data_IF_065581477882
#
_entry.id   IF_065581477882
#
_cell.length_a   1.000
_cell.length_b   1.000
_cell.length_c   1.000
_cell.angle_alpha   90.00
_cell.angle_beta   90.00
_cell.angle_gamma   90.00
#
_symmetry.space_group_name_H-M   'P 1'
#
loop_
_entity.id
_entity.type
_entity.pdbx_description
1 polymer ?
#
# COMPACT_ATOMS: atom_id res chain seq x y z
N UNK A 1 8.77 19.69 -2.52
CA UNK A 1 8.07 19.10 -1.31
C UNK A 1 8.54 17.42 -0.80
N UNK A 2 8.02 16.50 -1.67
CA UNK A 2 8.61 15.43 -1.76
C UNK A 2 10.10 15.18 -2.61
N UNK A 3 10.94 14.72 -2.10
CA UNK A 3 12.16 14.53 -2.57
C UNK A 3 12.37 13.12 -2.84
N UNK A 4 12.58 13.11 -4.24
CA UNK A 4 13.19 11.52 -4.48
C UNK A 4 14.08 11.22 -4.24
N UNK A 5 14.70 10.47 -4.20
CA UNK A 5 16.37 9.51 -3.71
C UNK A 5 16.95 9.71 -5.25
N UNK A 6 18.16 9.93 -5.03
CA UNK A 6 19.06 10.47 -6.33
C UNK A 6 19.23 8.92 -6.64
N UNK A 7 19.14 8.28 -5.82
CA UNK A 7 19.99 6.30 -6.06
C UNK A 7 18.42 5.46 -7.07
N UNK A 8 17.14 6.32 -7.09
CA UNK A 8 16.22 5.52 -7.16
C UNK A 8 16.82 4.79 -9.00
N UNK A 9 16.06 3.51 -8.83
CA UNK A 9 15.43 2.54 -8.09
C UNK A 9 15.93 2.02 -7.01
N UNK A 10 15.36 1.79 -5.98
CA UNK A 10 16.26 0.94 -4.94
C UNK A 10 15.96 -0.52 -5.24
N UNK A 11 14.95 -0.91 -5.89
CA UNK A 11 14.91 -2.67 -6.21
C UNK A 11 14.43 -2.53 -7.71
N UNK A 12 14.95 -3.09 -8.28
CA UNK A 12 14.82 -3.30 -9.92
C UNK A 12 14.66 -5.15 -9.99
N UNK A 13 13.85 -5.81 -10.92
CA UNK A 13 13.93 -6.61 -11.63
C UNK A 13 15.67 -7.65 -11.51
N UNK A 14 15.32 -8.74 -11.32
CA UNK A 14 16.80 -9.39 -11.04
C UNK A 14 16.65 -10.68 -12.23
N UNK A 15 17.19 -10.70 -13.40
CA UNK A 15 16.53 -11.02 -14.38
C UNK A 15 17.00 -13.02 -14.66
N UNK A 16 17.72 -13.00 -13.67
CA UNK A 16 18.52 -14.71 -13.16
C UNK A 16 17.56 -15.27 -12.27
N UNK A 17 16.55 -13.93 -11.77
CA UNK A 17 15.63 -14.87 -10.90
C UNK A 17 14.52 -14.85 -11.14
N UNK A 18 13.80 -16.00 -12.03
CA UNK A 18 13.02 -16.42 -12.18
C UNK A 18 11.46 -16.04 -11.96
N UNK A 19 11.68 -15.85 -10.79
CA UNK A 19 10.13 -15.34 -10.35
C UNK A 19 9.98 -13.51 -9.86
N UNK A 20 11.12 -12.93 -10.52
CA UNK A 20 10.79 -11.38 -9.62
C UNK A 20 12.23 -10.90 -11.20
N UNK A 21 11.89 -11.49 -12.58
CA UNK A 21 12.84 -11.14 -13.39
C UNK A 21 12.09 -10.23 -14.20
N UNK A 22 11.00 -9.60 -13.85
CA UNK A 22 10.08 -8.80 -14.89
C UNK A 22 9.58 -7.78 -14.59
N UNK A 23 8.69 -7.84 -12.91
CA UNK A 23 8.17 -6.53 -12.06
C UNK A 23 8.80 -6.99 -11.16
N UNK A 24 9.41 -5.94 -10.44
CA UNK A 24 9.61 -5.61 -8.35
C UNK A 24 9.17 -4.27 -8.25
N UNK A 25 7.67 -4.05 -7.61
CA UNK A 25 7.17 -2.80 -7.46
C UNK A 25 5.94 -3.31 -6.15
N UNK A 26 5.25 -2.00 -6.02
CA UNK A 26 3.73 -1.89 -4.82
C UNK A 26 4.59 -2.48 -3.89
N UNK A 27 5.33 -1.67 -2.70
CA UNK A 27 6.02 -2.17 -2.16
C UNK A 27 5.49 -1.93 -0.55
N UNK A 28 4.70 -2.99 0.29
CA UNK A 28 4.46 -2.56 1.94
C UNK A 28 6.37 -2.06 2.78
N UNK A 29 5.82 -1.40 3.58
CA UNK A 29 7.04 -1.40 4.42
C UNK A 29 7.06 -0.99 5.63
N UNK A 30 7.62 -1.29 7.02
CA UNK A 30 7.76 -1.53 8.02
C UNK A 30 8.59 -0.91 8.96
N UNK A 31 8.84 -0.21 10.03
CA UNK A 31 10.55 0.43 10.49
C UNK A 31 10.39 -0.29 11.91
N UNK A 32 10.92 -1.21 12.05
CA UNK A 32 11.46 -1.63 13.51
C UNK A 32 12.65 -2.68 13.29
N UNK A 33 13.07 -2.44 14.63
CA UNK A 33 14.57 -3.02 15.35
C UNK A 33 15.64 -1.98 14.87
N UNK A 34 15.47 -0.75 14.04
CA UNK A 34 16.14 -0.02 13.33
C UNK A 34 16.96 -0.12 12.38
N UNK A 35 15.64 -0.72 11.52
CA UNK A 35 15.50 -1.46 10.05
C UNK A 35 14.23 -1.27 9.40
N UNK A 36 14.34 -0.65 7.94
CA UNK A 36 13.09 -0.59 7.28
C UNK A 36 12.90 -2.05 6.60
N UNK A 37 11.81 -2.65 7.00
CA UNK A 37 11.61 -4.12 6.36
C UNK A 37 10.55 -3.40 4.87
N UNK A 38 11.16 -4.03 3.87
CA UNK A 38 10.50 -3.86 2.57
C UNK A 38 9.97 -5.14 1.82
N UNK A 39 8.50 -5.38 1.59
CA UNK A 39 7.43 -6.27 1.74
C UNK A 39 7.07 -5.99 0.29
N UNK A 40 7.67 -6.68 -1.03
CA UNK A 40 7.59 -5.91 -2.33
C UNK A 40 7.20 -7.01 -3.19
N UNK A 41 6.04 -6.28 -4.17
CA UNK A 41 5.24 -7.47 -5.35
C UNK A 41 6.52 -7.59 -6.12
N UNK A 42 6.48 -9.08 -6.77
CA UNK A 42 6.82 -9.07 -7.85
C UNK A 42 6.29 -10.10 -8.61
N UNK A 43 6.69 -10.32 -10.23
CA UNK A 43 6.07 -10.90 -10.85
C UNK A 43 7.62 -11.49 -12.02
N UNK A 44 7.60 -12.71 -12.36
CA UNK A 44 8.43 -13.27 -13.50
C UNK A 44 8.02 -12.92 -15.17
N UNK A 45 7.00 -12.89 -15.35
CA UNK A 45 6.48 -12.85 -16.58
C UNK A 45 5.32 -11.78 -16.14
N UNK A 46 5.24 -11.19 -17.57
CA UNK A 46 4.28 -10.28 -17.82
C UNK A 46 2.59 -10.53 -17.54
N UNK A 47 1.89 -11.56 -17.23
CA UNK A 47 1.07 -12.55 -17.07
C UNK A 47 1.32 -13.46 -16.01
N UNK A 48 2.41 -13.45 -15.28
CA UNK A 48 2.98 -14.18 -14.31
C UNK A 48 1.86 -13.84 -12.73
N UNK A 49 2.00 -14.82 -12.05
CA UNK A 49 1.60 -14.81 -10.17
C UNK A 49 2.07 -14.05 -10.10
N UNK A 50 1.79 -13.00 -9.08
CA UNK A 50 2.13 -12.47 -8.43
C UNK A 50 2.68 -12.72 -6.86
N UNK A 51 3.64 -12.85 -6.54
CA UNK A 51 4.31 -13.03 -4.99
C UNK A 51 4.59 -12.26 -4.58
N UNK A 52 4.81 -12.00 -3.17
CA UNK A 52 5.80 -11.31 -2.20
C UNK A 52 7.27 -11.28 -1.91
N UNK A 53 8.05 -10.81 -1.82
CA UNK A 53 9.67 -10.56 -1.66
C UNK A 53 10.27 -10.09 -0.80
N UNK A 54 11.09 -9.86 0.19
CA UNK A 54 11.25 -9.24 1.43
C UNK A 54 12.71 -8.91 1.38
N UNK A 55 12.78 -7.43 1.80
CA UNK A 55 14.59 -6.89 1.77
C UNK A 55 14.31 -6.32 2.85
N UNK A 56 15.43 -5.86 3.06
CA UNK A 56 15.93 -4.85 4.58
C UNK A 56 16.93 -3.44 4.26
N UNK A 57 17.10 -2.85 4.58
CA UNK A 57 17.72 -1.02 4.73
C UNK A 57 17.60 -0.57 5.87
N UNK A 58 18.70 -0.36 6.42
CA UNK A 58 18.82 0.46 7.72
C UNK A 58 18.89 1.53 7.49
N UNK A 59 19.57 2.73 6.51
CA UNK A 59 19.22 4.20 5.99
C UNK A 59 17.66 4.26 5.32
N UNK A 60 17.05 3.42 4.87
CA UNK A 60 15.68 3.74 4.07
C UNK A 60 15.79 4.04 2.39
N UNK A 61 17.18 3.57 1.89
CA UNK A 61 17.79 3.80 0.60
C UNK A 61 18.19 2.95 0.29
N UNK A 62 19.33 2.14 0.73
CA UNK A 62 19.95 1.02 0.11
C UNK A 62 19.68 0.18 0.32
N UNK A 63 19.36 -0.83 -0.40
CA UNK A 63 18.76 -2.46 0.23
C UNK A 63 20.50 -2.94 0.52
N UNK A 64 19.96 -3.47 1.91
CA UNK A 64 21.20 -4.21 2.51
C UNK A 64 21.10 -5.72 2.42
N UNK A 65 20.06 -6.35 2.51
CA UNK A 65 19.66 -7.64 2.16
C UNK A 65 18.40 -7.78 1.45
N UNK A 66 18.09 -8.52 0.79
CA UNK A 66 16.93 -8.84 -0.46
C UNK A 66 16.92 -10.47 -0.51
N UNK A 67 15.92 -11.48 -0.25
CA UNK A 67 15.57 -12.68 0.03
C UNK A 67 15.81 -13.03 -1.84
N UNK A 68 16.16 -14.48 -1.93
CA UNK A 68 16.23 -14.61 -3.29
C UNK A 68 15.06 -15.57 -3.36
N UNK A 69 14.26 -15.89 -1.88
CA UNK A 69 12.73 -16.52 -2.54
C UNK A 69 11.74 -15.70 -2.41
N UNK A 70 10.37 -15.82 -2.57
CA UNK A 70 9.58 -15.29 -2.30
C UNK A 70 8.74 -15.62 -0.67
N UNK A 71 8.78 -15.05 0.19
CA UNK A 71 8.00 -14.90 1.39
C UNK A 71 6.21 -15.04 1.63
N UNK A 72 6.00 -14.89 0.65
CA UNK A 72 4.20 -15.05 0.54
C UNK A 72 4.02 -15.19 -1.35
N UNK A 73 3.20 -16.01 -1.27
CA UNK A 73 2.96 -16.89 -2.21
C UNK A 73 0.95 -17.53 -2.33
N UNK A 74 0.48 -16.89 -3.47
CA UNK A 74 -0.97 -17.31 -3.26
C UNK A 74 -1.23 -18.54 -2.79
N UNK A 75 -2.62 -19.02 -2.13
CA UNK A 75 -3.04 -20.28 -1.63
C UNK A 75 -3.27 -21.14 -2.37
N UNK A 76 -2.93 -22.39 -2.87
CA UNK A 76 -2.81 -23.29 -3.78
C UNK A 76 -4.21 -24.15 -3.72
N UNK A 77 -5.01 -23.85 -2.41
CA UNK A 77 -6.19 -24.85 -1.61
C UNK A 77 -7.40 -24.16 -2.20
N UNK A 78 -6.92 -22.09 -2.67
CA UNK A 78 -7.69 -20.88 -2.60
C UNK A 78 -7.99 -20.76 -3.77
N UNK A 79 -8.64 -21.61 -4.62
CA UNK A 79 -9.30 -20.81 -6.10
C UNK A 79 -9.69 -19.49 -6.18
N UNK A 80 -10.34 -18.58 -5.28
CA UNK A 80 -10.12 -17.14 -5.27
C UNK A 80 -9.15 -16.33 -4.72
N UNK A 81 -7.83 -16.97 -5.01
CA UNK A 81 -6.26 -16.50 -4.63
C UNK A 81 -5.33 -17.03 -5.79
N UNK A 82 -5.53 -16.85 -6.91
CA UNK A 82 -4.69 -17.35 -7.89
C UNK A 82 -3.03 -16.74 -7.77
N UNK A 83 -2.95 -15.61 -7.21
CA UNK A 83 -2.21 -14.34 -7.29
C UNK A 83 -2.28 -13.33 -6.16
N UNK A 84 -1.41 -12.75 -5.37
CA UNK A 84 -1.50 -12.08 -4.52
C UNK A 84 -1.02 -10.42 -4.99
N UNK A 85 -1.86 -9.77 -4.13
CA UNK A 85 -0.95 -7.93 -5.33
C UNK A 85 -1.21 -6.90 -4.03
N UNK A 86 -0.22 -6.07 -4.00
CA UNK A 86 -0.08 -4.99 -3.67
C UNK A 86 -0.47 -4.85 -2.10
N UNK A 87 0.86 -5.36 -0.99
CA UNK A 87 0.98 -5.96 -0.20
C UNK A 87 0.88 -4.27 0.93
N UNK A 88 0.80 -4.36 1.82
CA UNK A 88 0.54 -3.38 3.11
C UNK A 88 0.42 -4.61 4.85
N UNK A 89 1.52 -3.60 5.53
CA UNK A 89 1.84 -3.86 6.62
C UNK A 89 1.54 -3.10 7.93
N UNK A 90 0.97 -3.25 8.77
CA UNK A 90 0.82 -2.61 10.34
C UNK A 90 1.27 -3.71 11.25
N UNK A 91 1.60 -3.32 11.60
CA UNK A 91 2.36 -3.86 13.76
C UNK A 91 1.01 -3.33 14.73
N UNK A 92 0.27 -4.03 15.05
CA UNK A 92 -0.68 -3.93 16.72
C UNK A 92 -0.32 -4.62 17.38
N UNK A 93 0.52 -4.24 18.74
CA UNK A 93 1.13 -4.94 19.48
C UNK A 93 2.30 -5.61 19.26
N UNK A 94 2.04 -7.23 19.49
CA UNK A 94 3.50 -8.43 19.20
C UNK A 94 2.87 -9.03 17.88
N UNK A 95 1.96 -8.52 16.87
CA UNK A 95 1.33 -8.72 15.89
C UNK A 95 1.79 -8.02 14.35
N UNK A 96 2.21 -8.35 13.18
CA UNK A 96 2.48 -7.49 11.80
C UNK A 96 1.21 -7.88 11.12
N UNK A 97 0.54 -7.19 10.78
CA UNK A 97 -0.92 -7.75 9.83
C UNK A 97 -0.60 -7.57 8.26
N UNK A 98 -0.84 -8.35 7.84
CA UNK A 98 -0.62 -7.92 6.16
C UNK A 98 -1.71 -8.07 5.18
N UNK A 99 -1.56 -7.29 5.07
CA UNK A 99 -3.25 -7.01 4.03
C UNK A 99 -2.91 -6.96 2.46
N UNK A 100 -3.80 -7.35 1.80
CA UNK A 100 -3.38 -7.42 0.31
C UNK A 100 -4.39 -7.98 -0.47
N UNK A 101 -4.57 -7.34 -2.21
CA UNK A 101 -5.36 -7.76 -2.58
C UNK A 101 -5.22 -9.68 -3.12
N UNK A 102 -6.07 -10.30 -3.20
CA UNK A 102 -6.55 -11.67 -3.64
C UNK A 102 -7.12 -11.63 -4.62
N UNK A 103 -6.87 -12.30 -6.12
CA UNK A 103 -7.06 -12.03 -7.37
C UNK A 103 -7.30 -13.71 -7.88
N UNK A 104 -7.92 -13.97 -8.36
CA UNK A 104 -8.65 -15.22 -8.40
C UNK A 104 -10.01 -15.60 -9.00
N UNK A 105 -10.55 -17.21 -9.13
CA UNK A 105 -11.34 -17.15 -10.00
C UNK A 105 -12.89 -17.62 -9.15
N UNK A 106 -13.75 -17.18 -9.33
CA UNK A 106 -15.25 -17.88 -8.69
C UNK A 106 -15.36 -19.22 -8.92
N UNK A 107 -15.22 -20.47 -8.29
CA UNK A 107 -15.17 -21.89 -8.49
C UNK A 107 -16.79 -21.42 -9.19
N UNK A 108 -16.64 -22.73 -10.16
CA UNK A 108 -17.79 -23.17 -11.07
C UNK A 108 -18.71 -22.27 -11.77
N UNK A 109 -18.38 -21.19 -11.79
CA UNK A 109 -18.62 -19.96 -12.53
C UNK A 109 -17.41 -19.14 -13.59
N UNK A 110 -15.87 -19.18 -12.99
CA UNK A 110 -15.17 -18.98 -14.33
C UNK A 110 -14.79 -17.54 -13.98
N UNK A 111 -15.77 -16.77 -13.19
CA UNK A 111 -15.68 -15.23 -13.18
C UNK A 111 -14.39 -15.22 -12.13
N UNK A 112 -13.70 -13.91 -12.78
CA UNK A 112 -12.37 -13.28 -12.32
C UNK A 112 -13.06 -12.58 -10.65
N UNK A 113 -12.61 -13.10 -9.85
CA UNK A 113 -13.20 -12.08 -8.55
C UNK A 113 -11.59 -11.43 -7.84
N UNK A 114 -12.06 -9.85 -7.44
CA UNK A 114 -10.79 -9.09 -6.94
C UNK A 114 -10.94 -8.85 -5.36
N UNK A 115 -10.97 -9.66 -4.83
CA UNK A 115 -10.97 -9.42 -2.98
C UNK A 115 -9.57 -8.19 -2.39
N UNK A 116 -10.41 -7.91 -1.12
CA UNK A 116 -9.40 -8.12 -0.02
C UNK A 116 -9.32 -8.86 0.82
N UNK A 117 -8.06 -9.26 1.47
CA UNK A 117 -7.49 -10.27 1.76
C UNK A 117 -6.70 -10.28 3.04
N UNK A 118 -6.45 -10.43 4.26
CA UNK A 118 -5.54 -9.94 5.11
C UNK A 118 -5.20 -11.87 6.08
N UNK A 119 -3.60 -11.41 6.22
CA UNK A 119 -3.57 -12.47 7.81
C UNK A 119 -2.74 -11.69 8.05
N UNK A 120 -1.65 -12.44 9.23
CA UNK A 120 -0.85 -12.21 10.32
C UNK A 120 0.33 -12.93 10.70
N UNK A 121 1.01 -12.51 11.56
CA UNK A 121 2.14 -13.36 11.80
C UNK A 121 2.73 -12.48 13.24
N UNK A 122 3.53 -13.43 13.73
CA UNK A 122 3.98 -12.84 14.93
C UNK A 122 5.38 -12.11 14.86
N UNK A 123 5.52 -10.61 15.48
CA UNK A 123 6.28 -9.64 15.45
C UNK A 123 7.60 -10.44 15.13
N UNK A 124 7.96 -11.56 16.64
CA UNK A 124 9.17 -12.15 16.48
C UNK A 124 9.59 -13.29 15.49
N UNK A 125 8.72 -13.52 14.98
CA UNK A 125 8.81 -14.32 13.89
C UNK A 125 8.94 -13.53 12.49
N UNK A 126 8.24 -12.47 12.26
CA UNK A 126 8.75 -11.78 11.21
C UNK A 126 9.99 -11.18 11.51
N UNK A 127 10.42 -10.84 12.51
CA UNK A 127 12.06 -10.27 12.47
C UNK A 127 13.03 -11.26 12.77
N UNK A 128 12.61 -12.31 12.64
CA UNK A 128 13.55 -13.41 12.55
C UNK A 128 13.59 -14.09 11.56
N UNK A 129 12.43 -13.89 10.46
CA UNK A 129 12.53 -14.48 9.29
C UNK A 129 11.88 -15.59 9.23
N UNK A 130 11.23 -16.00 10.21
CA UNK A 130 10.38 -17.20 10.41
C UNK A 130 8.84 -17.10 9.70
N UNK A 131 8.69 -16.90 7.94
CA UNK A 131 7.74 -16.62 7.44
C UNK A 131 6.88 -17.93 7.87
N UNK A 132 5.81 -17.73 9.13
CA UNK A 132 4.71 -18.67 9.65
C UNK A 132 3.18 -17.65 9.98
N UNK A 133 3.12 -17.12 8.71
CA UNK A 133 1.43 -16.64 8.31
C UNK A 133 1.02 -17.51 8.35
N UNK A 134 -0.72 -17.00 9.07
CA UNK A 134 -1.49 -17.00 10.11
C UNK A 134 -2.52 -17.32 8.83
N UNK A 135 -3.96 -17.90 9.31
CA UNK A 135 -4.85 -17.86 8.77
C UNK A 135 -5.44 -16.87 7.83
N UNK A 136 -5.71 -16.65 6.47
CA UNK A 136 -6.21 -15.83 5.66
C UNK A 136 -7.79 -15.37 5.81
N UNK A 137 -7.87 -14.46 6.04
CA UNK A 137 -9.55 -13.88 5.98
C UNK A 137 -9.91 -12.92 4.88
N UNK A 138 -11.11 -12.71 3.93
CA UNK A 138 -11.61 -12.25 3.18
C UNK A 138 -12.66 -11.30 3.85
N UNK A 139 -12.28 -10.16 3.81
CA UNK A 139 -13.37 -9.37 4.15
C UNK A 139 -14.11 -9.52 3.08
N UNK A 140 -15.34 -8.90 2.92
CA UNK A 140 -16.71 -8.91 1.68
C UNK A 140 -16.57 -9.61 0.88
N UNK A 141 -16.61 -11.20 1.24
CA UNK A 141 -16.17 -12.22 0.19
C UNK A 141 -17.62 -11.97 -0.95
N UNK A 142 -17.07 -12.21 -2.63
CA UNK A 142 -17.60 -12.04 -3.50
C UNK A 142 -18.07 -10.13 -3.74
N UNK A 143 -17.39 -9.29 -3.09
CA UNK A 143 -17.66 -7.95 -3.72
C UNK A 143 -16.11 -7.70 -3.88
N UNK A 144 -16.35 -7.32 -5.52
CA UNK A 144 -14.74 -6.43 -5.97
C UNK A 144 -14.26 -5.51 -5.38
N UNK A 145 -13.19 -5.55 -4.63
CA UNK A 145 -12.25 -4.88 -4.01
C UNK A 145 -10.95 -4.86 -3.91
N UNK A 146 -10.40 -3.76 -3.70
CA UNK A 146 -8.77 -3.73 -3.30
C UNK A 146 -8.27 -2.59 -2.04
N UNK A 147 -6.96 -2.52 -2.12
CA UNK A 147 -6.86 -1.40 -1.36
C UNK A 147 -7.19 -1.48 0.33
N UNK A 148 -7.43 -1.97 0.53
CA UNK A 148 -7.03 -2.53 2.23
C UNK A 148 -6.38 -1.98 3.12
N UNK A 149 -6.31 -0.69 3.84
CA UNK A 149 -5.41 -0.09 4.45
C UNK A 149 -5.82 -0.18 6.00
N UNK A 150 -5.41 -1.05 6.60
CA UNK A 150 -6.04 -1.18 8.18
C UNK A 150 -5.44 0.11 9.06
N UNK A 151 -6.16 0.65 9.85
CA UNK A 151 -5.52 1.19 10.68
C UNK A 151 -4.56 1.42 11.99
N UNK A 152 -3.70 1.44 12.64
CA UNK A 152 -2.81 0.54 13.44
C UNK A 152 -3.39 0.63 14.96
N UNK A 153 -4.57 1.35 15.07
CA UNK A 153 -4.95 1.58 16.35
C UNK A 153 -6.50 1.31 16.38
N UNK A 154 -7.13 0.93 17.18
CA UNK A 154 -8.60 0.89 17.30
C UNK A 154 -9.57 2.48 17.53
N UNK A 155 -10.25 3.07 16.85
CA UNK A 155 -10.38 4.36 16.77
C UNK A 155 -12.05 4.09 17.62
N UNK A 156 -12.56 4.62 18.57
CA UNK A 156 -13.85 4.47 18.65
C UNK A 156 -14.08 3.08 19.73
N UNK A 157 -12.92 1.95 19.72
CA UNK A 157 -13.64 1.15 20.29
C UNK A 157 -13.91 0.03 18.84
N UNK A 158 -13.27 0.53 17.82
CA UNK A 158 -13.22 -0.50 16.79
C UNK A 158 -12.10 -0.48 15.89
N UNK A 159 -12.02 -0.98 15.49
CA UNK A 159 -10.76 -1.58 14.74
C UNK A 159 -11.41 -1.16 13.22
N UNK A 160 -10.71 -0.08 12.32
CA UNK A 160 -10.91 0.33 10.94
C UNK A 160 -10.43 0.15 10.10
N UNK A 161 -10.89 0.43 9.19
CA UNK A 161 -10.07 0.09 7.59
C UNK A 161 -10.72 0.99 6.83
N UNK A 162 -9.55 1.36 5.77
CA UNK A 162 -9.61 1.55 4.84
C UNK A 162 -9.79 1.03 3.26
N UNK A 163 -10.76 0.58 2.70
CA UNK A 163 -10.71 0.00 1.27
C UNK A 163 -11.16 0.45 -0.17
N UNK A 164 -11.49 -0.16 -1.09
CA UNK A 164 -11.82 0.67 -2.55
C UNK A 164 -12.78 -0.28 -3.29
N UNK A 165 -14.00 0.44 -3.26
CA UNK A 165 -15.49 -0.05 -4.11
C UNK A 165 -15.24 1.10 -5.07
N UNK A 166 -14.60 1.02 -6.23
CA UNK A 166 -14.53 2.32 -7.06
C UNK A 166 -15.79 3.16 -7.29
N UNK A 167 -15.54 4.21 -7.44
CA UNK A 167 -14.59 5.01 -7.51
C UNK A 167 -14.03 5.71 -6.37
N UNK A 168 -14.69 5.11 -5.45
CA UNK A 168 -14.20 5.66 -3.79
C UNK A 168 -13.09 5.31 -2.98
N UNK A 169 -13.14 5.98 -2.01
CA UNK A 169 -12.37 5.55 -0.85
C UNK A 169 -13.32 5.16 0.51
N UNK A 170 -13.47 4.16 0.55
CA UNK A 170 -14.65 3.69 1.63
C UNK A 170 -14.19 3.62 3.33
N UNK A 171 -14.42 3.45 4.23
CA UNK A 171 -14.31 3.37 5.72
C UNK A 171 -15.04 1.55 5.43
N UNK A 172 -14.80 0.69 6.68
CA UNK A 172 -15.73 -0.24 7.12
C UNK A 172 -14.62 -0.46 8.74
N UNK A 173 -15.37 -1.19 9.74
CA UNK A 173 -15.20 -1.67 11.09
C UNK A 173 -15.50 -2.70 11.41
N UNK A 174 -14.64 -3.34 12.59
CA UNK A 174 -14.60 -4.25 12.88
C UNK A 174 -14.34 -4.54 14.37
N UNK A 175 -15.23 -5.33 15.61
CA UNK A 175 -14.52 -6.00 16.60
C UNK A 175 -13.55 -6.58 16.90
N UNK A 176 -13.80 -7.63 15.82
CA UNK A 176 -12.71 -8.88 16.04
C UNK A 176 -11.32 -8.68 15.14
N UNK A 177 -11.26 -8.15 14.02
CA UNK A 177 -10.66 -7.83 12.70
C UNK A 177 -10.57 -9.01 11.67
N UNK A 178 -12.40 -10.24 12.14
CA UNK A 178 -12.23 -10.79 11.01
C UNK A 178 -13.90 -10.18 10.43
N UNK A 179 -14.80 -9.83 11.75
CA UNK A 179 -16.15 -9.60 10.82
C UNK A 179 -15.96 -8.16 10.60
N UNK A 180 -15.86 -7.60 9.21
CA UNK A 180 -16.52 -6.32 8.87
C UNK A 180 -17.54 -5.60 8.61
N UNK A 181 -17.94 -4.51 8.93
CA UNK A 181 -19.20 -3.59 8.54
C UNK A 181 -19.30 -2.22 8.63
N UNK A 182 -20.69 -2.14 8.47
CA UNK A 182 -21.19 -0.21 8.51
C UNK A 182 -20.10 0.23 7.63
N UNK A 183 -19.88 0.25 6.22
CA UNK A 183 -18.79 0.35 5.07
C UNK A 183 -19.67 1.71 4.64
N UNK A 184 -18.70 2.97 4.48
CA UNK A 184 -19.63 4.22 3.89
C UNK A 184 -18.53 4.95 3.36
N UNK A 185 -18.76 6.11 2.22
CA UNK A 185 -17.79 6.69 1.69
C UNK A 185 -16.97 7.87 2.59
N UNK A 186 -15.89 7.70 2.18
CA UNK A 186 -15.38 8.63 3.21
C UNK A 186 -14.38 9.78 2.22
N UNK A 187 -14.06 9.54 0.96
CA UNK A 187 -13.88 9.74 -0.10
C UNK A 187 -14.19 9.98 -1.44
N UNK A 188 -14.33 10.87 -2.30
CA UNK A 188 -14.47 10.87 -3.83
C UNK A 188 -13.79 11.90 -4.97
N UNK A 189 -13.42 11.35 -6.04
CA UNK A 189 -13.05 11.83 -6.71
C UNK A 189 -13.53 13.41 -7.11
N UNK A 190 -12.02 14.36 -6.74
CA UNK A 190 -12.45 15.57 -7.14
C UNK A 190 -12.13 16.59 -7.73
N UNK A 191 -10.97 16.50 -7.82
CA UNK A 191 -9.54 17.04 -8.43
C UNK A 191 -9.62 16.15 -10.24
N UNK A 192 -8.97 16.98 -11.30
CA UNK A 192 -8.64 16.30 -12.31
C UNK A 192 -7.68 15.12 -12.61
N UNK A 193 -6.71 15.36 -11.45
CA UNK A 193 -5.78 14.57 -11.71
C UNK A 193 -6.14 13.07 -10.72
N UNK A 194 -7.11 13.37 -10.19
CA UNK A 194 -7.53 12.28 -9.55
C UNK A 194 -9.07 11.76 -10.00
N UNK A 195 -9.35 11.95 -11.49
CA UNK A 195 -10.95 12.46 -11.81
C UNK A 195 -11.62 10.93 -11.58
N UNK A 196 -10.77 9.78 -12.45
CA UNK A 196 -11.25 8.30 -13.04
C UNK A 196 -12.02 8.01 -11.51
N UNK A 197 -10.57 7.36 -10.51
CA UNK A 197 -10.75 6.68 -9.02
C UNK A 197 -10.01 7.50 -8.23
N UNK A 198 -10.06 6.94 -6.89
CA UNK A 198 -9.17 7.23 -6.31
C UNK A 198 -8.81 5.75 -5.57
N UNK A 199 -8.15 5.50 -4.50
CA UNK A 199 -7.94 4.35 -3.71
C UNK A 199 -7.12 4.52 -2.77
N UNK A 200 -6.28 3.74 -1.33
CA UNK A 200 -5.97 3.81 -0.36
C UNK A 200 -4.24 3.59 -0.93
N UNK A 201 -3.18 4.28 -0.67
CA UNK A 201 -1.75 3.34 -0.62
C UNK A 201 -1.35 2.60 0.36
N UNK A 202 -0.90 3.39 1.35
CA UNK A 202 0.06 3.49 2.23
C UNK A 202 -1.62 3.17 3.96
N UNK A 203 -1.12 2.16 4.74
CA UNK A 203 -1.95 2.32 5.73
C UNK A 203 -2.10 3.58 6.59
N UNK A 204 -2.74 4.34 7.63
CA UNK A 204 -2.88 5.31 7.91
C UNK A 204 -1.72 5.71 8.92
N UNK A 205 -0.95 6.90 8.85
CA UNK A 205 0.24 7.46 9.71
C UNK A 205 -0.38 7.76 11.24
N UNK A 206 -0.03 7.66 12.34
CA UNK A 206 -0.23 8.15 13.14
C UNK A 206 0.60 9.55 13.41
N UNK A 207 -0.35 10.68 13.72
CA UNK A 207 0.11 11.98 13.76
C UNK A 207 -0.43 12.78 14.79
N UNK A 208 -0.12 13.30 15.41
CA UNK A 208 -0.39 14.45 16.67
C UNK A 208 -1.89 15.51 16.02
N UNK A 209 -1.58 15.52 14.40
CA UNK A 209 -2.90 16.47 14.30
C UNK A 209 -3.67 15.45 13.54
N UNK A 210 -3.46 14.42 13.17
CA UNK A 210 -4.65 13.06 12.54
C UNK A 210 -3.94 12.41 12.24
N UNK A 211 -4.46 11.54 11.23
CA UNK A 211 -4.04 10.55 11.02
C UNK A 211 -3.63 11.02 9.32
N UNK A 212 -2.16 11.06 9.25
CA UNK A 212 -1.72 11.50 7.49
C UNK A 212 -2.02 10.00 6.40
N UNK A 213 -2.78 10.08 5.72
CA UNK A 213 -3.25 9.68 4.78
C UNK A 213 -2.85 9.41 3.10
N UNK A 214 -2.10 8.98 3.03
CA UNK A 214 -1.16 8.61 1.41
C UNK A 214 -2.27 8.06 0.84
N UNK A 215 -2.52 8.42 -0.62
CA UNK A 215 -3.50 8.01 -1.54
C UNK A 215 -3.41 7.96 -2.72
N UNK A 216 -3.74 7.25 -3.75
CA UNK A 216 -3.61 7.51 -5.35
C UNK A 216 -4.74 7.88 -5.80
N UNK A 217 -4.34 8.99 -6.95
CA UNK A 217 -5.67 9.80 -7.28
C UNK A 217 -5.22 8.77 -9.43
N UNK A 218 -6.25 9.01 -9.98
CA UNK A 218 -5.94 8.42 -11.02
C UNK A 218 -6.68 9.46 -12.47
N UNK A 219 -6.15 10.00 -13.24
CA UNK A 219 -6.60 10.91 -14.12
C UNK A 219 -7.45 9.94 -15.47
N UNK A 220 -7.96 11.18 -16.30
CA UNK A 220 -9.05 10.10 -17.75
C UNK A 220 -7.95 10.09 -18.48
N UNK A 221 -6.39 10.42 -18.60
CA UNK A 221 -5.48 9.38 -19.45
C UNK A 221 -4.79 8.50 -18.57
N UNK A 222 -5.65 7.70 -17.65
CA UNK A 222 -4.72 6.60 -16.66
C UNK A 222 -3.47 6.64 -16.00
N UNK A 223 -3.26 7.57 -16.07
CA UNK A 223 -1.87 8.22 -14.74
C UNK A 223 -1.67 8.28 -13.58
N UNK A 224 -1.72 7.41 -12.62
CA UNK A 224 -1.26 6.96 -11.35
C UNK A 224 -0.35 8.34 -10.50
N UNK A 225 -1.00 8.81 -10.08
CA UNK A 225 -0.45 10.28 -8.92
C UNK A 225 -0.68 9.80 -7.59
N UNK A 226 -0.02 10.44 -6.39
CA UNK A 226 0.48 10.25 -5.29
C UNK A 226 -0.93 11.60 -4.93
N UNK A 227 -1.62 11.47 -3.88
CA UNK A 227 -2.26 12.94 -2.78
C UNK A 227 -1.65 12.41 -1.53
N UNK A 228 -2.46 13.74 -0.49
CA UNK A 228 -2.33 13.27 0.46
C UNK A 228 -3.80 13.97 1.45
N UNK A 229 -3.73 13.51 2.67
CA UNK A 229 -5.29 13.61 3.07
C UNK A 229 -4.53 13.53 5.06
N UNK A 230 -5.20 14.34 5.67
CA UNK A 230 -5.12 14.45 6.71
C UNK A 230 -6.77 14.06 7.49
N UNK A 231 -7.05 13.08 8.20
CA UNK A 231 -8.00 12.79 8.72
C UNK A 231 -8.35 12.89 10.16
N UNK A 232 -9.36 13.33 10.71
CA UNK A 232 -9.32 13.56 12.21
C UNK A 232 -9.40 12.13 13.11
N UNK A 233 -8.31 12.51 13.89
CA UNK A 233 -8.00 11.48 15.11
C UNK A 233 -8.94 10.45 15.75
N UNK A 234 -10.36 10.94 15.85
CA UNK A 234 -11.34 10.13 16.45
C UNK A 234 -12.13 10.21 15.66
N UNK A 235 -12.67 10.40 14.81
CA UNK A 235 -13.54 10.33 13.25
C UNK A 235 -13.04 10.12 12.10
N UNK A 236 -12.95 8.59 11.87
CA UNK A 236 -12.04 8.73 10.35
C UNK A 236 -12.87 8.60 9.33
N UNK A 237 -14.24 9.26 9.01
CA UNK A 237 -14.71 9.65 8.02
C UNK A 237 -14.85 11.76 7.96
N UNK A 238 -14.53 12.00 9.02
CA UNK A 238 -14.15 13.44 8.77
C UNK A 238 -12.64 13.62 8.18
N UNK A 239 -12.55 14.28 6.99
CA UNK A 239 -11.43 14.35 6.10
C UNK A 239 -11.34 16.01 6.90
N UNK A 240 -10.10 16.25 7.51
CA UNK A 240 -9.61 17.66 8.07
C UNK A 240 -9.16 18.53 6.35
N UNK A 241 -8.10 18.13 6.18
CA UNK A 241 -7.70 18.30 4.95
C UNK A 241 -7.08 17.78 3.86
N UNK A 242 -7.05 18.11 2.84
CA UNK A 242 -7.24 17.34 1.32
C UNK A 242 -6.27 18.01 0.28
N UNK A 243 -5.19 17.27 0.03
CA UNK A 243 -4.47 18.12 -1.46
C UNK A 243 -5.41 18.22 -2.57
N UNK A 244 -5.42 19.60 -3.06
CA UNK A 244 -5.68 19.73 -4.54
C UNK A 244 -5.35 19.69 -5.45
N UNK A 245 -3.57 19.59 -5.19
CA UNK A 245 -2.61 19.04 -5.47
C UNK A 245 -1.92 17.76 -6.17
N UNK A 246 -1.65 16.63 -6.78
CA UNK A 246 -0.64 16.08 -6.66
C UNK A 246 0.50 16.02 -5.58
N UNK A 247 0.66 15.42 -4.71
CA UNK A 247 1.86 15.23 -3.58
C UNK A 247 3.14 14.71 -4.58
N UNK A 248 2.72 13.62 -5.30
CA UNK A 248 4.01 13.24 -6.24
C UNK A 248 3.47 12.24 -7.73
N UNK A 249 4.00 12.85 -8.53
CA UNK A 249 3.12 12.47 -9.59
C UNK A 249 4.97 12.00 -11.13
N UNK A 250 4.43 11.02 -11.73
CA UNK A 250 5.23 10.14 -12.66
C UNK A 250 6.26 11.63 -13.78
N UNK A 251 7.23 11.35 -13.34
CA UNK A 251 8.06 12.71 -14.21
C UNK A 251 9.64 12.26 -14.18
N UNK A 252 10.07 11.04 -14.02
CA UNK A 252 11.45 10.60 -13.69
C UNK A 252 11.28 8.76 -14.76
N UNK A 253 12.55 9.13 -15.55
CA UNK A 253 12.68 8.01 -16.63
C UNK A 253 11.92 6.84 -15.97
N UNK A 254 12.23 6.11 -14.80
CA UNK A 254 11.72 4.90 -14.36
C UNK A 254 10.07 5.17 -13.72
N UNK A 255 9.67 6.26 -13.83
CA UNK A 255 7.92 6.53 -13.79
C UNK A 255 7.14 6.14 -14.87
N UNK A 256 7.96 6.97 -15.80
CA UNK A 256 7.09 7.30 -16.98
C UNK A 256 7.79 5.84 -17.78
N UNK A 257 8.51 5.11 -18.01
CA UNK A 257 8.14 3.86 -18.66
C UNK A 257 8.78 2.47 -17.69
N UNK A 258 8.02 1.33 -18.58
CA UNK A 258 8.00 0.25 -17.84
C UNK A 258 7.16 -0.26 -18.29
N UNK A 259 6.30 -1.98 -17.80
CA UNK A 259 5.90 -2.51 -17.45
C UNK A 259 4.35 -1.49 -18.02
N UNK A 260 4.35 -0.75 -17.09
CA UNK A 260 2.73 -0.13 -16.96
C UNK A 260 3.46 1.36 -17.12
N UNK A 261 3.33 2.34 -18.11
CA UNK A 261 4.21 3.85 -18.05
C UNK A 261 2.89 4.90 -17.26
N UNK A 262 3.90 5.55 -17.07
CA UNK A 262 3.03 6.70 -16.15
C UNK A 262 2.44 6.65 -14.75
N UNK A 263 3.28 5.87 -13.64
CA UNK A 263 2.71 5.38 -12.37
C UNK A 263 3.97 5.98 -11.99
N UNK A 264 3.09 6.27 -10.45
CA UNK A 264 3.33 6.74 -9.30
C UNK A 264 2.72 5.49 -8.49
N UNK A 265 2.84 5.12 -7.62
CA UNK A 265 1.86 4.21 -6.36
C UNK A 265 2.46 3.75 -5.66
N UNK A 266 2.01 3.64 -4.02
CA UNK A 266 2.52 3.66 -2.87
C UNK A 266 1.58 2.39 -2.08
N UNK A 267 2.29 1.26 -1.78
CA UNK A 267 1.43 0.51 -0.67
C UNK A 267 1.95 0.54 0.80
N UNK A 268 3.26 1.52 1.16
CA UNK A 268 3.85 1.17 2.15
C UNK A 268 5.01 3.02 2.62
N UNK A 269 4.25 3.64 3.12
CA UNK A 269 5.09 4.45 4.22
C UNK A 269 4.96 4.57 5.52
N UNK A 270 6.15 5.26 5.75
CA UNK A 270 6.58 5.23 6.97
C UNK A 270 7.25 6.52 7.86
N UNK A 271 7.16 6.69 9.11
CA UNK A 271 7.79 8.02 9.72
C UNK A 271 9.03 8.09 10.44
N UNK A 272 10.05 8.21 10.44
CA UNK A 272 11.30 7.55 11.43
C UNK A 272 11.68 8.95 11.65
N UNK A 273 11.68 9.59 13.05
CA UNK A 273 12.83 10.85 12.89
C UNK A 273 11.69 11.96 12.73
N UNK A 274 10.50 12.19 12.51
CA UNK A 274 10.01 13.01 11.79
C UNK A 274 10.23 13.47 9.83
N UNK A 275 10.62 12.64 9.69
CA UNK A 275 10.98 12.00 8.23
C UNK A 275 10.07 11.11 7.85
N UNK A 276 8.90 11.77 6.57
CA UNK A 276 8.35 10.61 5.89
C UNK A 276 8.79 9.50 4.75
N UNK A 277 9.00 8.54 4.52
CA UNK A 277 9.50 8.02 3.82
C UNK A 277 8.32 7.14 3.01
N UNK A 278 8.06 7.43 1.84
CA UNK A 278 7.21 7.01 0.82
C UNK A 278 8.09 5.95 -0.21
N UNK A 279 7.99 4.52 -0.10
CA UNK A 279 8.00 3.64 -0.72
C UNK A 279 7.57 3.62 -1.99
N UNK A 280 7.81 3.81 -3.44
CA UNK A 280 6.73 4.12 -4.38
C UNK A 280 6.91 3.02 -5.72
N UNK A 281 6.27 2.64 -5.94
CA UNK A 281 6.28 1.92 -7.88
C UNK A 281 6.61 2.82 -8.70
N UNK A 282 7.12 2.83 -9.59
CA UNK A 282 7.97 3.61 -10.61
C UNK A 282 7.35 2.48 -11.77
N UNK A 283 6.15 3.07 -12.49
CA UNK A 283 6.02 2.70 -14.04
C UNK A 283 5.50 0.95 -13.56
N UNK A 284 4.53 0.38 -12.77
CA UNK A 284 4.62 -0.99 -12.10
C UNK A 284 6.09 -2.08 -12.72
N UNK A 285 7.40 -1.42 -12.69
CA UNK A 285 8.41 -2.00 -13.00
C UNK A 285 9.21 -1.93 -11.52
N UNK A 286 9.84 -1.08 -11.03
CA UNK A 286 10.45 -0.68 -9.96
C UNK A 286 10.23 -0.19 -8.61
N UNK A 287 10.89 -0.12 -7.35
CA UNK A 287 10.70 0.13 -6.30
C UNK A 287 11.30 1.36 -6.11
N UNK A 288 10.91 2.81 -6.14
CA UNK A 288 11.56 3.60 -5.19
C UNK A 288 11.31 4.06 -3.80
N UNK A 289 11.87 5.02 -3.63
CA UNK A 289 11.74 5.59 -2.50
C UNK A 289 11.79 7.15 -2.89
N UNK A 290 11.12 8.16 -1.48
CA UNK A 290 11.14 9.66 -1.71
C UNK A 290 10.69 9.67 -0.47
N UNK A 291 10.94 11.21 0.23
CA UNK A 291 10.78 11.59 1.39
C UNK A 291 10.71 13.23 1.81
N UNK A 292 9.59 13.53 2.70
CA UNK A 292 10.01 14.84 3.31
C UNK A 292 9.66 14.66 4.39
N UNK A 293 9.73 16.25 5.90
CA UNK A 293 9.60 16.46 6.54
C UNK A 293 8.48 16.32 6.64
N UNK A 294 7.67 15.41 8.14
CA UNK A 294 6.28 15.60 8.37
C UNK A 294 5.74 17.21 8.28
N UNK A 295 6.80 17.75 8.65
CA UNK A 295 6.09 19.62 8.64
C UNK A 295 5.52 19.84 7.82
N UNK A 296 6.65 19.68 6.18
CA UNK A 296 6.80 20.12 5.30
C UNK A 296 4.89 19.90 4.59
N UNK A 297 4.84 18.51 4.42
CA UNK A 297 4.13 17.86 4.53
C UNK A 297 2.76 18.55 5.06
N UNK A 298 2.64 18.70 6.18
CA UNK A 298 1.47 19.80 7.08
C UNK A 298 1.38 20.82 6.35
N UNK A 299 2.29 21.83 6.23
CA UNK A 299 2.24 23.39 5.48
C UNK A 299 1.64 23.41 4.21
N UNK A 300 2.50 21.93 3.56
CA UNK A 300 1.59 21.84 2.04
C UNK A 300 0.22 21.56 1.88
N UNK A 301 -0.43 20.39 3.20
CA UNK A 301 -2.23 20.75 3.29
C UNK A 301 -2.15 21.79 3.68
N UNK A 302 -1.91 22.71 4.34
CA UNK A 302 -2.74 23.90 4.85
C UNK A 302 -2.60 24.77 3.99
N UNK A 303 -1.88 24.70 3.43
CA UNK A 303 -1.78 25.85 1.51
C UNK A 303 -2.42 25.52 0.58
N UNK A 304 -2.87 24.18 0.22
CA UNK A 304 -3.98 23.68 -0.20
C UNK A 304 -5.21 24.27 0.12
N UNK A 305 -5.79 24.48 1.11
CA UNK A 305 -7.27 24.91 1.94
C UNK A 305 -7.20 26.57 1.36
N UNK A 306 -8.87 26.03 1.27
CA UNK A 306 -9.64 27.49 1.08
C UNK A 306 -9.28 28.50 1.98
N UNK A 307 -8.49 29.45 2.52
CA UNK A 307 -8.18 30.21 3.67
C UNK A 307 -9.65 31.35 3.73
#
# INVERSE_FOLDING_TARGET
MLKRYKGNPVLKPKRENAWESYMVYNSAVLYEDGRFHILYRAQGLKTGTSRFGYATSEDGFRIDDRLDEPIFMPDPLNDLECTVEDPRLVRIDDTIYLTYTAVGNVPRVGWKSIQIAMTSIKADDFLAQRWKWGRRTYPFPGVDNKHFCLFPEKIGGKWVMYHRIPPHIWVAYSDDLVHWRDSNIVMSPREGWEYLKIGGGAPPIKLKEGWLVIYHGVDDHVHYRLGVALIDRKNPVKVLMRSKSPLLEPVEWYELHGAVPNIVFTCGAVVVDDILYIYYAGADTVVCVATARVEEILAFLEGECDI
#
